data_IF_300797031133
#
_entry.id   IF_300797031133
#
_cell.length_a   1.000
_cell.length_b   1.000
_cell.length_c   1.000
_cell.angle_alpha   90.00
_cell.angle_beta   90.00
_cell.angle_gamma   90.00
#
_symmetry.space_group_name_H-M   'P 1'
#
loop_
_entity.id
_entity.type
_entity.pdbx_description
1 polymer ?
#
# COMPACT_ATOMS: atom_id res chain seq x y z
N UNK A 1 -8.41 -8.04 -6.88
CA UNK A 1 -8.50 -6.73 -7.20
C UNK A 1 -9.78 -7.14 -8.36
N UNK A 2 -9.61 -5.67 -9.41
CA UNK A 2 -10.99 -5.92 -10.05
C UNK A 2 -10.17 -6.39 -11.52
N UNK A 3 -9.06 -6.41 -11.48
CA UNK A 3 -8.65 -6.66 -12.69
C UNK A 3 -7.85 -7.93 -12.69
N UNK A 4 -7.88 -8.29 -11.46
CA UNK A 4 -7.18 -9.91 -10.98
C UNK A 4 -7.19 -10.76 -11.86
N UNK A 5 -6.02 -11.54 -12.67
CA UNK A 5 -6.36 -12.96 -12.61
C UNK A 5 -6.46 -14.14 -11.99
N UNK A 6 -6.88 -15.22 -11.62
CA UNK A 6 -7.28 -16.34 -10.78
C UNK A 6 -5.96 -16.98 -10.70
N UNK A 7 -5.26 -17.00 -11.93
CA UNK A 7 -4.36 -18.04 -12.61
C UNK A 7 -2.55 -17.40 -11.52
N UNK A 8 -2.98 -15.74 -11.21
CA UNK A 8 -1.89 -15.37 -9.87
C UNK A 8 -2.08 -15.61 -8.69
N UNK A 9 -3.21 -16.14 -8.69
CA UNK A 9 -3.06 -17.28 -6.84
C UNK A 9 -2.46 -18.54 -7.58
N UNK A 10 -1.12 -18.66 -7.15
CA UNK A 10 -0.21 -20.03 -7.48
C UNK A 10 -0.54 -21.06 -6.25
N UNK A 11 -0.74 -20.15 -4.83
CA UNK A 11 -0.61 -20.80 -4.00
C UNK A 11 -2.15 -22.05 -3.71
N UNK A 12 -1.46 -23.33 -3.36
CA UNK A 12 -3.05 -24.49 -3.37
C UNK A 12 -3.43 -23.85 -1.86
N UNK A 13 -4.72 -24.62 -1.78
CA UNK A 13 -5.61 -24.59 -0.36
C UNK A 13 -4.70 -24.66 1.37
N UNK A 14 -3.88 -25.95 0.94
CA UNK A 14 -3.12 -26.39 1.50
C UNK A 14 -2.02 -25.44 2.13
N UNK A 15 -1.05 -24.66 1.18
CA UNK A 15 0.04 -23.65 1.55
C UNK A 15 -1.13 -22.33 2.17
N UNK A 16 -2.12 -22.21 2.13
CA UNK A 16 -3.22 -21.26 2.62
C UNK A 16 -3.12 -21.29 4.01
N UNK A 17 -4.06 -22.75 4.09
CA UNK A 17 -4.29 -22.98 5.25
C UNK A 17 -3.17 -23.14 6.54
N UNK A 18 -2.00 -23.60 6.49
CA UNK A 18 -1.07 -24.26 6.50
C UNK A 18 -0.85 -22.74 7.14
N UNK A 19 -0.49 -21.40 6.37
CA UNK A 19 0.26 -20.09 6.48
C UNK A 19 -1.17 -18.84 6.92
N UNK A 20 -2.12 -19.50 7.49
CA UNK A 20 -3.51 -18.88 7.93
C UNK A 20 -3.77 -17.64 7.24
N UNK A 21 -3.20 -17.76 5.61
CA UNK A 21 -4.13 -17.16 4.51
C UNK A 21 -5.59 -16.91 4.36
N UNK A 22 -6.30 -15.92 4.25
CA UNK A 22 -7.68 -15.94 3.78
C UNK A 22 -7.62 -15.14 2.29
N UNK A 23 -8.04 -15.38 1.85
CA UNK A 23 -8.56 -14.94 0.10
C UNK A 23 -9.62 -13.84 0.02
N UNK A 24 -9.84 -12.71 -0.42
CA UNK A 24 -10.78 -12.09 -0.85
C UNK A 24 -10.96 -11.44 -1.60
N UNK A 25 -12.26 -11.75 -2.53
CA UNK A 25 -12.38 -10.71 -3.45
C UNK A 25 -12.81 -8.99 -3.36
N UNK A 26 -11.94 -8.15 -3.26
CA UNK A 26 -12.25 -6.98 -3.55
C UNK A 26 -12.44 -5.89 -4.80
N UNK A 27 -12.71 -4.87 -4.50
CA UNK A 27 -13.29 -3.75 -6.06
C UNK A 27 -12.13 -2.95 -6.16
N UNK A 28 -11.23 -2.75 -5.32
CA UNK A 28 -9.71 -1.79 -5.82
C UNK A 28 -9.22 -2.23 -7.42
N UNK A 29 -8.74 -1.19 -7.64
CA UNK A 29 -7.99 -1.08 -9.22
C UNK A 29 -7.01 -2.10 -8.32
N UNK A 30 -6.35 -3.01 -9.81
CA UNK A 30 -5.21 -3.37 -9.79
C UNK A 30 -5.28 -4.94 -9.53
N UNK A 31 -4.14 -5.98 -9.78
CA UNK A 31 -4.28 -7.16 -9.61
C UNK A 31 -4.15 -7.86 -7.83
N UNK A 32 -3.85 -8.69 -7.62
CA UNK A 32 -3.96 -9.53 -6.28
C UNK A 32 -2.50 -9.35 -5.23
N UNK A 33 -2.72 -8.96 -4.62
CA UNK A 33 -1.76 -8.20 -3.66
C UNK A 33 -1.92 -9.38 -2.50
N UNK A 34 -0.66 -9.26 -1.87
CA UNK A 34 -0.84 -9.98 0.40
C UNK A 34 -0.61 -8.87 1.10
N UNK A 35 -1.70 -8.89 2.01
CA UNK A 35 -1.27 -8.24 3.35
C UNK A 35 -1.14 -9.36 4.54
N UNK A 36 -0.39 -8.36 5.08
CA UNK A 36 -0.01 -9.60 6.42
C UNK A 36 1.05 -8.22 7.10
N UNK A 37 1.41 -9.02 8.43
CA UNK A 37 2.21 -8.75 9.79
C UNK A 37 3.65 -7.67 8.98
N UNK A 38 3.94 -7.23 9.55
CA UNK A 38 5.13 -6.14 9.47
C UNK A 38 4.48 -5.40 8.06
N UNK A 39 3.72 -5.33 7.47
CA UNK A 39 3.11 -3.90 6.53
C UNK A 39 2.72 -3.16 7.32
N UNK A 40 2.49 -2.19 6.77
CA UNK A 40 1.73 -0.81 6.89
C UNK A 40 0.29 -0.53 5.70
N UNK A 41 -0.52 -0.74 6.03
CA UNK A 41 -1.98 -0.95 5.13
C UNK A 41 -2.47 0.67 5.52
N UNK A 42 -2.53 1.44 4.50
CA UNK A 42 -3.17 2.92 4.85
C UNK A 42 -4.31 2.94 4.03
N UNK A 43 -5.60 3.65 4.10
CA UNK A 43 -6.52 4.06 3.41
C UNK A 43 -7.27 5.33 3.10
N UNK A 44 -6.51 6.29 2.50
CA UNK A 44 -6.76 7.73 2.49
C UNK A 44 -7.83 7.88 2.29
N UNK A 45 -9.20 8.57 2.77
CA UNK A 45 -10.27 8.56 1.98
C UNK A 45 -10.48 10.29 1.87
N UNK A 46 -10.11 10.92 1.00
CA UNK A 46 -10.57 12.25 0.81
C UNK A 46 -11.46 12.12 -0.40
N UNK A 47 -11.92 13.52 -0.28
CA UNK A 47 -13.33 14.24 -1.31
C UNK A 47 -12.12 15.34 -2.07
N UNK A 48 -11.76 14.51 -3.49
CA UNK A 48 -10.93 14.86 -4.63
C UNK A 48 -11.55 16.26 -5.04
N UNK A 49 -12.46 16.50 -4.48
CA UNK A 49 -13.59 17.92 -5.51
C UNK A 49 -13.15 19.33 -4.44
N UNK A 50 -12.43 19.06 -3.21
CA UNK A 50 -11.58 19.48 -2.45
C UNK A 50 -10.35 20.02 -2.23
N UNK A 51 -9.66 18.76 -3.39
CA UNK A 51 -8.52 18.85 -3.65
C UNK A 51 -7.85 18.97 -4.97
N UNK A 52 -8.10 18.05 -5.80
CA UNK A 52 -8.48 18.04 -7.76
C UNK A 52 -8.79 16.57 -8.53
N UNK A 53 -10.06 16.92 -8.76
CA UNK A 53 -10.73 16.26 -9.23
C UNK A 53 -10.18 15.17 -10.74
N UNK A 54 -8.79 14.42 -10.26
CA UNK A 54 -8.08 13.66 -11.00
C UNK A 54 -7.42 12.75 -10.46
N UNK A 55 -7.64 11.52 -10.84
CA UNK A 55 -7.74 10.22 -10.09
C UNK A 55 -6.43 10.02 -10.66
N UNK A 56 -5.51 10.35 -11.81
CA UNK A 56 -4.54 9.81 -11.70
C UNK A 56 -2.89 10.77 -10.83
N UNK A 57 -3.29 12.14 -10.83
CA UNK A 57 -2.84 12.82 -9.81
C UNK A 57 -2.97 12.33 -8.58
N UNK A 58 -4.49 12.08 -7.79
CA UNK A 58 -4.10 11.38 -6.13
C UNK A 58 -3.47 9.94 -6.65
N UNK A 59 -3.01 9.30 -7.63
CA UNK A 59 -2.54 8.47 -7.28
C UNK A 59 -1.17 8.83 -7.13
N UNK A 60 -0.38 9.85 -8.28
CA UNK A 60 0.99 9.82 -8.13
C UNK A 60 0.91 11.09 -7.08
N UNK A 61 0.10 11.71 -6.10
CA UNK A 61 0.21 12.01 -4.59
C UNK A 61 0.64 10.99 -3.33
N UNK A 62 0.16 9.91 -3.49
CA UNK A 62 0.06 8.77 -3.02
C UNK A 62 1.54 7.92 -2.81
N UNK A 63 2.14 8.01 -4.31
CA UNK A 63 3.44 7.15 -4.34
C UNK A 63 4.29 8.27 -4.20
N UNK A 64 4.39 9.88 -4.41
CA UNK A 64 5.23 10.42 -3.88
C UNK A 64 5.16 10.08 -2.50
N UNK A 65 4.02 10.38 -1.66
CA UNK A 65 4.19 10.32 -0.15
C UNK A 65 4.98 9.06 0.27
N UNK A 66 5.21 7.96 -0.11
CA UNK A 66 5.87 6.47 0.20
C UNK A 66 7.40 7.12 -0.23
N UNK A 67 7.75 7.60 -1.77
CA UNK A 67 9.09 7.90 -2.12
C UNK A 67 9.25 8.93 -1.27
N UNK A 68 8.95 9.90 -0.65
CA UNK A 68 9.74 10.71 0.19
C UNK A 68 9.74 10.12 1.77
N UNK A 69 8.95 9.28 1.87
CA UNK A 69 9.00 8.17 3.17
C UNK A 69 10.31 7.64 3.18
N UNK A 70 10.30 6.89 1.37
CA UNK A 70 11.73 5.90 1.60
C UNK A 70 13.24 6.72 1.61
N UNK A 71 12.91 8.15 1.32
CA UNK A 71 14.49 9.02 1.14
C UNK A 71 14.49 9.55 2.57
N UNK A 72 13.66 9.55 3.70
CA UNK A 72 14.07 9.42 5.19
C UNK A 72 14.90 8.49 5.50
N UNK A 73 14.97 7.80 5.09
CA UNK A 73 15.67 6.23 5.01
C UNK A 73 17.07 5.95 3.82
N UNK A 74 17.05 6.92 3.56
CA UNK A 74 18.08 6.83 2.45
C UNK A 74 18.09 6.08 1.07
N UNK A 75 16.63 5.86 1.12
CA UNK A 75 16.69 4.62 -0.39
C UNK A 75 15.44 5.73 -1.58
N UNK A 76 16.24 5.19 -2.26
CA UNK A 76 16.20 6.08 -3.59
C UNK A 76 14.56 5.54 -4.71
N UNK A 77 13.60 5.76 -4.00
CA UNK A 77 12.30 5.72 -4.04
C UNK A 77 11.71 6.02 -5.67
N UNK A 78 11.30 5.23 -6.39
CA UNK A 78 10.95 5.37 -7.93
C UNK A 78 9.65 5.25 -8.36
N UNK A 79 9.04 5.36 -9.12
CA UNK A 79 7.75 5.50 -10.08
C UNK A 79 8.49 4.23 -11.31
N UNK A 80 7.68 3.22 -11.89
CA UNK A 80 8.08 2.64 -12.71
C UNK A 80 6.74 2.58 -13.76
N UNK A 81 7.47 2.55 -15.13
CA UNK A 81 6.32 2.84 -15.96
C UNK A 81 5.50 1.58 -16.55
N UNK A 82 4.10 1.70 -16.35
CA UNK A 82 3.28 0.52 -16.86
C UNK A 82 2.69 0.16 -15.29
N UNK A 83 3.69 0.04 -14.16
CA UNK A 83 3.04 -0.59 -12.93
C UNK A 83 3.32 0.87 -11.67
N UNK A 84 1.41 0.38 -11.29
CA UNK A 84 1.44 1.16 -10.38
C UNK A 84 2.03 0.74 -8.98
N UNK A 85 2.88 1.98 -7.67
CA UNK A 85 3.51 1.34 -6.52
C UNK A 85 4.67 2.29 -6.83
N UNK A 86 5.48 2.12 -5.59
CA UNK A 86 6.67 2.96 -5.03
C UNK A 86 8.29 1.34 -5.28
N UNK A 87 8.75 1.60 -6.09
CA UNK A 87 9.76 0.66 -6.16
C UNK A 87 11.73 1.08 -5.48
N UNK A 88 12.07 0.25 -5.47
CA UNK A 88 13.60 0.81 -5.72
C UNK A 88 14.16 -0.69 -6.44
N UNK A 89 14.93 0.93 -7.31
CA UNK A 89 15.25 -0.34 -8.73
C UNK A 89 14.00 -1.35 -9.02
N UNK A 90 14.32 -2.71 -9.04
CA UNK A 90 13.18 -3.44 -10.03
C UNK A 90 12.60 -4.06 -8.90
N UNK A 91 12.12 -3.98 -7.70
CA UNK A 91 11.80 -4.32 -6.31
C UNK A 91 10.68 -3.78 -5.81
N UNK A 92 9.80 -4.18 -5.95
CA UNK A 92 8.18 -3.66 -5.50
C UNK A 92 8.71 -2.91 -3.56
N UNK A 93 8.70 -1.89 -3.40
CA UNK A 93 8.46 -1.43 -1.96
C UNK A 93 6.69 -1.72 -1.57
N UNK A 94 6.09 -0.97 -2.45
CA UNK A 94 5.03 -0.56 -2.07
C UNK A 94 3.62 -0.51 -2.88
N UNK A 95 2.68 -1.54 -2.93
CA UNK A 95 1.24 -1.46 -4.10
C UNK A 95 0.36 -1.03 -3.54
N UNK A 96 0.15 -0.45 -4.75
CA UNK A 96 -1.06 0.87 -4.88
C UNK A 96 -1.98 0.12 -5.43
N UNK A 97 -3.12 0.51 -4.50
CA UNK A 97 -4.59 -0.16 -5.10
C UNK A 97 -5.82 0.82 -5.34
N UNK A 98 -6.32 1.72 -5.55
CA UNK A 98 -7.34 2.66 -5.38
C UNK A 98 -8.49 2.49 -6.16
N UNK A 99 -9.79 2.71 -5.63
CA UNK A 99 -11.21 3.07 -6.40
C UNK A 99 -11.80 4.54 -5.77
N UNK A 100 -12.46 5.03 -7.10
CA UNK A 100 -13.06 5.87 -6.72
C UNK A 100 -14.00 6.73 -7.14
N UNK A 101 -14.66 6.82 -6.20
CA UNK A 101 -16.35 6.63 -6.71
C UNK A 101 -17.08 8.13 -6.12
N UNK A 102 -17.65 8.68 -7.33
CA UNK A 102 -18.62 10.19 -6.53
C UNK A 102 -17.16 11.11 -6.05
N UNK A 103 -16.00 11.20 -6.17
CA UNK A 103 -14.73 12.15 -6.18
C UNK A 103 -14.28 11.30 -5.07
N UNK A 104 -15.18 10.73 -3.93
CA UNK A 104 -14.62 9.92 -3.00
C UNK A 104 -13.52 9.10 -3.14
N UNK A 105 -12.01 8.72 -2.79
CA UNK A 105 -11.43 8.06 -2.61
C UNK A 105 -11.26 6.36 -2.17
N UNK A 106 -10.93 5.66 -2.38
CA UNK A 106 -11.32 4.11 -1.27
C UNK A 106 -10.26 3.51 -1.37
N UNK A 107 -9.91 2.31 -0.50
CA UNK A 107 -8.41 1.97 -0.61
C UNK A 107 -7.43 2.44 -0.65
N UNK A 108 -6.27 2.39 -1.04
CA UNK A 108 -4.60 3.02 -0.67
C UNK A 108 -3.49 2.56 -1.26
N UNK A 109 -2.71 2.21 -0.28
CA UNK A 109 -1.30 1.68 -0.59
C UNK A 109 -1.42 0.42 1.10
N UNK A 110 0.11 -0.69 0.44
CA UNK A 110 0.80 -1.19 1.39
C UNK A 110 1.96 -1.19 1.45
N UNK A 111 2.46 -0.86 2.35
CA UNK A 111 3.95 -0.30 2.59
C UNK A 111 4.45 -1.49 3.41
N UNK A 112 5.51 -2.07 2.33
CA UNK A 112 5.88 -3.37 3.36
C UNK A 112 7.55 -2.41 4.44
N UNK A 113 7.12 -2.77 5.17
CA UNK A 113 8.04 -2.21 6.57
C UNK A 113 8.84 -3.56 6.79
N UNK A 114 8.66 -4.39 7.84
CA UNK A 114 8.91 -5.63 8.10
C UNK A 114 8.42 -6.56 7.84
N UNK A 115 7.98 -6.91 6.54
CA UNK A 115 6.50 -7.99 5.70
C UNK A 115 7.94 -8.94 5.91
N UNK A 116 7.45 -10.41 5.68
CA UNK A 116 7.81 -12.00 5.57
C UNK A 116 7.47 -11.67 3.82
N UNK A 117 8.70 -11.19 3.43
CA UNK A 117 8.38 -11.16 1.56
C UNK A 117 8.15 -12.76 1.19
N UNK A 118 8.48 -14.11 1.72
CA UNK A 118 8.30 -15.41 1.57
C UNK A 118 6.96 -15.76 1.06
N UNK A 119 5.92 -15.09 2.03
CA UNK A 119 4.63 -15.36 1.64
C UNK A 119 3.81 -14.53 0.30
N UNK A 120 4.72 -13.40 -0.52
CA UNK A 120 4.67 -13.31 -1.84
C UNK A 120 4.83 -14.25 -2.85
N UNK A 121 5.65 -15.04 -2.32
CA UNK A 121 5.65 -16.52 -3.26
C UNK A 121 4.52 -17.44 -3.50
N UNK A 122 3.38 -16.82 -2.94
CA UNK A 122 2.32 -17.77 -3.12
C UNK A 122 1.23 -16.87 -3.86
N UNK A 123 1.73 -15.81 -4.65
CA UNK A 123 0.83 -15.20 -5.59
C UNK A 123 2.13 -14.63 -6.64
N UNK A 124 1.52 -14.36 -7.64
CA UNK A 124 2.18 -13.83 -9.07
C UNK A 124 1.42 -12.01 -8.75
N UNK A 125 2.64 -11.09 -8.23
CA UNK A 125 1.89 -9.59 -8.08
C UNK A 125 1.78 -9.04 -9.10
N UNK A 126 0.71 -8.16 -9.59
CA UNK A 126 -0.08 -7.90 -11.20
C UNK A 126 0.28 -8.63 -12.28
N UNK A 127 0.61 -9.92 -12.03
CA UNK A 127 1.23 -10.80 -13.43
C UNK A 127 3.28 -10.80 -13.60
N UNK A 128 3.88 -10.19 -12.95
CA UNK A 128 4.91 -9.78 -13.45
C UNK A 128 5.53 -10.37 -12.55
N UNK A 129 6.40 -11.58 -13.70
CA UNK A 129 7.41 -12.77 -13.30
C UNK A 129 8.72 -12.14 -13.09
N UNK A 130 8.86 -11.16 -13.21
CA UNK A 130 10.49 -10.22 -14.35
C UNK A 130 11.16 -9.79 -12.89
N UNK A 131 10.09 -9.35 -12.04
CA UNK A 131 10.11 -8.41 -10.74
C UNK A 131 9.74 -8.66 -9.15
N UNK A 132 10.95 -7.97 -8.32
CA UNK A 132 10.63 -9.06 -7.42
C UNK A 132 9.62 -8.13 -6.38
N UNK A 133 9.58 -8.31 -4.90
CA UNK A 133 9.28 -7.55 -3.92
C UNK A 133 9.95 -7.06 -2.85
N UNK A 134 10.45 -5.64 -2.02
CA UNK A 134 11.44 -5.71 -1.09
C UNK A 134 10.50 -4.74 0.33
N UNK A 135 10.99 -4.80 1.46
CA UNK A 135 10.94 -4.10 2.34
C UNK A 135 11.80 -3.04 3.07
N UNK A 136 11.63 -2.25 3.45
CA UNK A 136 12.37 -1.23 4.75
C UNK A 136 13.30 -2.51 5.20
N UNK A 137 13.10 -3.28 5.93
CA UNK A 137 14.14 -4.00 6.81
C UNK A 137 14.76 -5.16 5.82
N UNK A 138 14.45 -5.55 4.68
CA UNK A 138 15.30 -5.97 3.72
C UNK A 138 16.83 -4.90 3.57
N UNK A 139 15.98 -4.14 2.87
CA UNK A 139 17.42 -2.78 2.42
C UNK A 139 18.21 -2.99 3.66
N UNK A 140 17.86 -2.22 4.43
CA UNK A 140 18.37 -1.31 5.58
C UNK A 140 19.18 -2.77 6.50
N UNK A 141 18.64 -3.64 6.26
CA UNK A 141 19.31 -4.82 7.10
C UNK A 141 19.04 -5.16 8.45
N UNK A 142 17.96 -4.17 8.96
CA UNK A 142 17.42 -4.21 10.10
C UNK A 142 15.94 -3.92 10.58
N UNK A 143 15.51 -4.04 11.93
CA UNK A 143 14.17 -3.90 11.84
C UNK A 143 13.74 -2.39 12.10
N UNK A 144 12.59 -2.14 11.98
CA UNK A 144 11.95 -0.46 11.64
C UNK A 144 10.98 -0.71 12.36
N UNK A 145 11.01 0.48 13.14
CA UNK A 145 10.08 0.78 14.26
C UNK A 145 8.63 1.05 13.00
N UNK A 146 7.48 0.31 13.29
CA UNK A 146 6.01 0.16 12.53
C UNK A 146 5.48 2.00 13.06
N UNK A 147 5.43 2.47 13.96
CA UNK A 147 5.40 3.75 14.55
C UNK A 147 6.26 4.71 14.09
N UNK A 148 7.35 4.83 14.15
CA UNK A 148 7.75 5.71 13.40
C UNK A 148 8.06 5.99 11.96
N UNK A 149 7.85 4.71 11.00
CA UNK A 149 7.29 4.93 10.01
C UNK A 149 5.72 5.20 9.57
N UNK A 150 4.89 4.94 10.32
CA UNK A 150 3.51 5.77 10.42
C UNK A 150 3.65 6.90 10.30
N UNK A 151 4.16 7.55 11.49
CA UNK A 151 4.48 8.86 11.93
C UNK A 151 4.51 10.00 10.66
N UNK A 152 5.80 9.29 9.38
CA UNK A 152 6.38 9.69 8.70
C UNK A 152 5.61 9.73 7.83
N UNK A 153 4.44 9.41 7.23
CA UNK A 153 3.57 8.66 6.58
C UNK A 153 2.63 9.89 6.67
N UNK A 154 2.07 9.75 8.20
CA UNK A 154 1.28 10.75 8.16
C UNK A 154 1.28 12.36 7.68
N UNK A 155 2.80 12.32 8.31
CA UNK A 155 3.68 13.88 8.26
C UNK A 155 3.61 14.10 6.64
N UNK A 156 4.00 13.11 5.49
CA UNK A 156 4.29 13.33 3.97
C UNK A 156 2.61 13.44 3.56
N UNK A 157 1.63 12.77 4.08
CA UNK A 157 0.08 12.81 3.46
C UNK A 157 -0.17 14.00 3.69
N UNK A 158 -0.32 14.63 5.31
CA UNK A 158 -0.80 16.01 5.89
C UNK A 158 -0.15 17.02 4.55
N UNK A 159 0.97 16.77 4.90
CA UNK A 159 1.52 17.87 3.55
C UNK A 159 1.04 17.99 2.46
N UNK A 160 1.08 16.58 1.50
CA UNK A 160 0.74 16.13 0.08
C UNK A 160 -1.20 16.81 0.12
N UNK A 161 -1.45 16.43 0.71
CA UNK A 161 -3.11 17.09 0.93
C UNK A 161 -3.59 18.67 1.72
N UNK A 162 -2.39 18.82 2.12
CA UNK A 162 -2.54 20.48 2.60
C UNK A 162 -3.51 20.10 4.06
N UNK A 163 -3.43 19.52 4.97
CA UNK A 163 -3.86 19.22 6.13
C UNK A 163 -3.02 19.78 7.46
N UNK A 164 -3.62 20.49 7.68
CA UNK A 164 -2.83 21.82 8.89
C UNK A 164 -2.94 20.89 10.61
N UNK A 165 -3.89 20.52 10.62
CA UNK A 165 -4.61 19.75 11.81
C UNK A 165 -4.97 17.78 11.68
N UNK A 166 -4.85 17.15 12.49
CA UNK A 166 -4.34 15.91 12.73
C UNK A 166 -5.41 15.32 14.47
N UNK A 167 -6.40 14.49 14.08
CA UNK A 167 -6.98 13.87 15.52
C UNK A 167 -6.64 12.37 14.82
N UNK A 168 -5.97 11.97 16.21
CA UNK A 168 -6.25 10.54 16.22
C UNK A 168 -7.67 9.82 17.06
N UNK A 169 -8.34 8.91 16.60
CA UNK A 169 -9.00 8.28 17.16
C UNK A 169 -8.76 6.71 17.01
N UNK A 170 -9.13 5.87 17.63
CA UNK A 170 -9.02 4.55 17.76
C UNK A 170 -10.88 4.37 16.96
N UNK A 171 -10.10 2.78 16.80
CA UNK A 171 -11.45 1.98 16.23
C UNK A 171 -12.57 2.43 16.64
N UNK A 172 -13.03 2.17 18.49
CA UNK A 172 -14.03 2.02 19.11
C UNK A 172 -14.77 3.36 18.72
N UNK A 173 -14.15 4.90 18.79
CA UNK A 173 -14.31 6.30 18.83
C UNK A 173 -14.71 6.08 17.23
N UNK A 174 -14.12 5.73 16.01
CA UNK A 174 -14.84 5.88 14.82
C UNK A 174 -15.92 5.37 14.38
N UNK A 175 -16.39 4.02 15.13
CA UNK A 175 -17.55 3.33 15.18
C UNK A 175 -18.42 3.84 15.67
N UNK A 176 -18.30 4.67 16.86
CA UNK A 176 -19.26 5.50 18.08
C UNK A 176 -20.01 6.61 17.09
N UNK A 177 -19.06 7.16 15.65
CA UNK A 177 -19.48 8.30 15.02
C UNK A 177 -20.60 8.36 13.77
N UNK A 178 -20.24 6.96 12.98
CA UNK A 178 -21.78 6.13 12.51
C UNK A 178 -22.53 5.16 12.86
N UNK A 179 -22.76 5.38 14.27
CA UNK A 179 -24.13 4.66 15.09
C UNK A 179 -24.86 5.85 15.16
#
# INVERSE_FOLDING_TARGET
GKTADKENLVSDKKYLDENKISVYDIDRGGDITYHGPGQIVGYPIINLTNWQQDTHKYLRAIEEVIIKVCAEYDLDGSRVDKYTGVWLDDRKICAIGIKVSRWITMHGFAFNVNTDLKLFNGIIPCGITDKDVTSLNRELKKEISINEVKEKIIHHLSNQFNYDQIEFKSKVELLSLIS
#
